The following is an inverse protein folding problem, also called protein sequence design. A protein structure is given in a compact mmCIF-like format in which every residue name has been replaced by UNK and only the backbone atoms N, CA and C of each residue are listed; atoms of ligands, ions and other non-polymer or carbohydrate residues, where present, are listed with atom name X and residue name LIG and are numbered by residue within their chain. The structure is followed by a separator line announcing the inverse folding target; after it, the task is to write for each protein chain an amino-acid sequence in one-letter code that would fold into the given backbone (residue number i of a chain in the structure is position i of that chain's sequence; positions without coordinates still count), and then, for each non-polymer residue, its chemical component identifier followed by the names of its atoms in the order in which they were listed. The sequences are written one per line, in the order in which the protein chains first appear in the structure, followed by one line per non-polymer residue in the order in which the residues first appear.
data_IF_404776794671
#
_entry.id   IF_404776794671
#
_cell.length_a   1.000
_cell.length_b   1.000
_cell.length_c   1.000
_cell.angle_alpha   90.00
_cell.angle_beta   90.00
_cell.angle_gamma   90.00
#
_symmetry.space_group_name_H-M   'P 1'
#
loop_
_entity.id
_entity.type
_entity.pdbx_description
1 polymer ?
#
# COMPACT_ATOMS: atom_id res chain seq x y z
N UNK A 1 31.94 -0.94 -13.45
CA UNK A 1 30.23 -0.49 -13.77
C UNK A 1 29.42 -0.88 -12.85
N UNK A 2 28.68 0.04 -12.17
CA UNK A 2 27.12 -0.58 -11.20
C UNK A 2 26.22 -0.14 -12.35
N UNK A 3 24.84 -1.40 -12.15
CA UNK A 3 23.82 -1.12 -12.34
C UNK A 3 23.29 -0.61 -11.51
N UNK A 4 22.76 0.69 -11.73
CA UNK A 4 22.10 2.17 -11.02
C UNK A 4 20.48 1.81 -11.47
N UNK A 5 19.77 1.33 -10.85
CA UNK A 5 18.50 1.05 -11.01
C UNK A 5 17.57 2.34 -10.11
N UNK A 6 17.15 3.49 -11.14
CA UNK A 6 16.27 4.34 -10.51
C UNK A 6 15.04 4.44 -10.87
N UNK A 7 14.15 3.93 -9.85
CA UNK A 7 13.02 2.64 -10.34
C UNK A 7 12.39 4.52 -9.94
N UNK A 8 11.82 5.45 -10.56
CA UNK A 8 10.48 6.57 -10.13
C UNK A 8 9.13 6.18 -10.70
N UNK A 9 8.10 6.26 -9.68
CA UNK A 9 6.70 5.93 -9.94
C UNK A 9 6.00 7.35 -9.63
N UNK A 10 5.82 8.11 -10.83
CA UNK A 10 4.96 9.12 -10.67
C UNK A 10 3.93 9.12 -11.12
N UNK A 11 2.31 9.40 -10.10
CA UNK A 11 1.40 9.42 -10.87
C UNK A 11 1.38 11.02 -10.77
N UNK A 12 1.10 11.31 -11.94
CA UNK A 12 0.59 13.08 -12.60
C UNK A 12 -0.72 12.53 -13.11
N UNK A 13 -1.87 13.46 -12.53
CA UNK A 13 -3.08 13.51 -12.88
C UNK A 13 -2.91 15.05 -13.76
N UNK A 14 -3.06 15.17 -14.86
CA UNK A 14 -3.59 16.47 -15.22
C UNK A 14 -4.94 16.39 -16.26
N UNK A 15 -5.90 17.47 -15.55
CA UNK A 15 -7.30 16.98 -15.72
C UNK A 15 -7.24 18.68 -16.78
N UNK A 16 -7.42 18.95 -17.96
CA UNK A 16 -7.91 19.80 -18.45
C UNK A 16 -9.67 20.58 -18.04
N UNK A 17 -9.62 21.42 -17.80
CA UNK A 17 -10.87 22.24 -17.32
C UNK A 17 -11.44 23.32 -18.52
N UNK A 18 -11.65 22.59 -19.80
CA UNK A 18 -12.45 23.25 -20.14
C UNK A 18 -13.56 23.48 -20.13
N UNK A 19 -14.53 24.99 -19.54
CA UNK A 19 -14.65 25.51 -18.63
C UNK A 19 -14.76 27.18 -18.69
N UNK A 20 -13.82 27.79 -19.94
CA UNK A 20 -14.11 29.61 -19.84
C UNK A 20 -15.11 29.45 -20.83
N UNK A 21 -16.36 29.82 -20.95
CA UNK A 21 -16.76 30.36 -22.06
C UNK A 21 -16.07 32.05 -22.40
N UNK A 22 -15.86 32.20 -23.01
CA UNK A 22 -15.12 33.64 -23.60
C UNK A 22 -15.87 34.83 -23.65
N UNK A 23 -15.63 36.00 -22.64
CA UNK A 23 -16.32 37.13 -23.00
C UNK A 23 -15.22 37.85 -22.02
N UNK A 24 -14.27 39.22 -23.10
CA UNK A 24 -13.51 40.00 -22.63
C UNK A 24 -12.36 39.83 -21.87
N UNK A 25 -11.38 40.60 -23.08
CA UNK A 25 -9.76 40.66 -22.34
C UNK A 25 -9.52 40.80 -20.98
N UNK A 26 -8.58 39.77 -20.63
CA UNK A 26 -6.98 40.23 -20.37
C UNK A 26 -7.09 39.16 -18.78
N UNK A 27 -5.75 38.46 -19.77
CA UNK A 27 -4.54 37.46 -18.78
C UNK A 27 -5.20 36.26 -17.47
N UNK A 28 -6.15 35.45 -18.09
CA UNK A 28 -6.21 34.49 -17.02
C UNK A 28 -5.52 33.16 -17.19
N UNK A 29 -4.76 32.97 -15.96
CA UNK A 29 -3.99 31.84 -15.62
C UNK A 29 -4.78 30.75 -15.92
N UNK A 30 -4.89 29.80 -17.36
CA UNK A 30 -4.98 28.32 -16.95
C UNK A 30 -4.92 27.77 -15.78
N UNK A 31 -5.68 27.83 -14.59
CA UNK A 31 -5.34 26.73 -13.14
C UNK A 31 -5.63 25.34 -13.68
N UNK A 32 -4.39 24.47 -14.49
CA UNK A 32 -3.55 23.42 -14.35
C UNK A 32 -3.90 22.93 -13.08
N UNK A 33 -4.91 21.93 -12.69
CA UNK A 33 -4.64 20.86 -12.05
C UNK A 33 -4.39 20.12 -12.15
N UNK A 34 -2.64 19.90 -11.46
CA UNK A 34 -2.26 18.80 -11.63
C UNK A 34 -1.74 18.51 -10.14
N UNK A 35 -2.44 17.28 -9.51
CA UNK A 35 -2.01 16.57 -8.71
C UNK A 35 -0.64 15.38 -9.23
N UNK A 36 0.69 15.79 -8.58
CA UNK A 36 1.92 14.97 -8.96
C UNK A 36 2.06 14.23 -7.35
N UNK A 37 2.14 12.73 -7.15
CA UNK A 37 2.62 12.13 -5.94
C UNK A 37 4.18 10.98 -7.41
N UNK A 38 4.92 11.18 -6.41
CA UNK A 38 5.68 10.33 -6.97
C UNK A 38 7.04 9.91 -5.80
N UNK A 39 6.94 8.66 -6.11
CA UNK A 39 8.26 7.67 -4.90
C UNK A 39 9.50 7.52 -5.97
N UNK A 40 10.63 7.97 -5.68
CA UNK A 40 11.64 7.35 -6.19
C UNK A 40 12.79 6.24 -5.47
N UNK A 41 12.59 5.00 -5.91
CA UNK A 41 13.16 3.73 -5.45
C UNK A 41 14.74 4.13 -6.29
N UNK A 42 15.54 4.53 -5.85
CA UNK A 42 17.43 3.83 -6.25
C UNK A 42 17.75 2.91 -5.78
N UNK A 43 18.20 2.01 -6.79
CA UNK A 43 19.04 1.05 -6.24
C UNK A 43 20.50 0.68 -6.83
N UNK A 44 21.26 0.80 -6.09
CA UNK A 44 22.66 0.70 -6.79
C UNK A 44 23.22 -0.28 -6.61
N UNK A 45 23.07 -1.23 -7.57
CA UNK A 45 23.96 -2.84 -7.87
C UNK A 45 25.33 -2.81 -8.61
N UNK A 46 26.52 -2.85 -7.29
CA UNK A 46 27.86 -2.98 -7.44
C UNK A 46 28.23 -4.54 -7.70
N UNK A 47 27.29 -5.21 -8.82
CA UNK A 47 27.57 -7.03 -9.01
C UNK A 47 28.96 -7.23 -9.22
N UNK A 48 29.13 -6.64 -10.56
CA UNK A 48 30.14 -7.19 -11.61
C UNK A 48 31.30 -6.27 -11.24
N UNK A 49 31.67 -5.00 -10.22
CA UNK A 49 32.65 -4.63 -9.60
C UNK A 49 32.83 -5.07 -8.04
N UNK A 50 32.06 -5.97 -7.66
CA UNK A 50 32.12 -7.14 -6.40
C UNK A 50 32.45 -8.43 -7.31
N UNK A 51 32.21 -8.74 -8.11
CA UNK A 51 32.61 -9.85 -8.53
C UNK A 51 33.96 -10.11 -9.05
N UNK A 52 34.47 -8.77 -9.65
CA UNK A 52 35.91 -8.73 -10.07
C UNK A 52 37.18 -8.78 -8.54
N UNK A 53 36.61 -8.00 -7.66
CA UNK A 53 37.25 -8.08 -6.46
C UNK A 53 37.26 -9.28 -5.59
N UNK A 54 36.04 -10.08 -5.48
CA UNK A 54 36.36 -11.13 -5.15
C UNK A 54 37.26 -12.26 -6.43
N UNK A 55 37.02 -12.49 -7.92
CA UNK A 55 38.10 -13.53 -7.93
C UNK A 55 39.27 -12.91 -8.28
N UNK A 56 39.49 -11.55 -7.96
CA UNK A 56 40.94 -11.03 -7.89
C UNK A 56 41.53 -11.60 -6.49
N UNK A 57 40.93 -11.47 -5.55
CA UNK A 57 41.29 -11.84 -4.17
C UNK A 57 41.45 -13.46 -4.12
N UNK A 58 40.79 -14.50 -4.94
CA UNK A 58 40.83 -16.00 -5.21
C UNK A 58 42.20 -15.90 -5.69
N UNK A 59 42.66 -15.06 -6.90
CA UNK A 59 43.79 -15.63 -7.55
C UNK A 59 45.02 -14.95 -6.81
N UNK A 60 44.63 -14.67 -5.22
CA UNK A 60 46.11 -14.05 -4.51
C UNK A 60 46.63 -12.77 -4.97
N UNK A 61 46.09 -12.08 -5.73
CA UNK A 61 46.36 -10.63 -6.00
C UNK A 61 45.57 -9.63 -4.87
N UNK A 62 45.67 -10.31 -3.70
CA UNK A 62 45.59 -9.73 -2.32
C UNK A 62 46.50 -8.32 -2.40
N UNK A 63 46.05 -7.16 -2.27
CA UNK A 63 47.13 -5.87 -2.29
C UNK A 63 48.23 -5.76 -1.80
N UNK A 64 49.27 -5.85 -2.17
CA UNK A 64 50.42 -5.86 -1.67
C UNK A 64 51.62 -6.71 -2.48
N UNK A 65 51.42 -8.04 -3.39
CA UNK A 65 51.98 -8.74 -3.94
C UNK A 65 52.91 -8.33 -5.17
N UNK A 66 54.06 -8.42 -5.35
CA UNK A 66 54.66 -7.25 -6.18
C UNK A 66 54.29 -8.01 -7.66
N UNK A 67 54.34 -6.95 -8.78
CA UNK A 67 53.57 -6.70 -9.69
C UNK A 67 54.79 -7.17 -11.37
N UNK A 68 55.76 -8.14 -10.61
CA UNK A 68 56.65 -8.29 -11.76
C UNK A 68 57.15 -9.79 -12.53
N UNK A 69 56.07 -10.66 -12.12
CA UNK A 69 55.81 -12.11 -12.43
C UNK A 69 54.47 -12.09 -13.08
N UNK A 70 54.12 -11.79 -14.37
CA UNK A 70 53.15 -12.82 -15.07
C UNK A 70 51.43 -12.24 -14.55
N UNK A 71 51.35 -10.95 -14.21
CA UNK A 71 49.60 -10.36 -13.64
C UNK A 71 48.84 -11.56 -14.16
N UNK A 72 48.61 -11.98 -13.10
CA UNK A 72 46.74 -12.98 -13.44
C UNK A 72 45.89 -11.77 -13.72
N UNK A 73 45.27 -11.63 -15.19
CA UNK A 73 44.60 -10.89 -15.88
C UNK A 73 43.25 -11.25 -15.66
N UNK A 74 42.23 -10.81 -15.26
CA UNK A 74 40.99 -10.40 -15.05
C UNK A 74 40.45 -9.18 -16.53
N UNK A 75 39.94 -9.67 -17.34
CA UNK A 75 39.23 -8.59 -17.84
C UNK A 75 37.72 -9.49 -17.85
N UNK A 76 36.78 -7.89 -17.54
CA UNK A 76 35.54 -8.10 -17.18
C UNK A 76 35.12 -7.03 -18.31
N UNK A 77 34.18 -7.98 -19.10
CA UNK A 77 32.95 -7.26 -19.82
C UNK A 77 31.50 -7.29 -19.41
N UNK A 78 31.20 -6.48 -18.46
CA UNK A 78 29.95 -6.44 -18.15
C UNK A 78 28.94 -6.18 -19.60
N UNK A 79 28.93 -5.69 -20.12
CA UNK A 79 27.99 -5.62 -21.35
C UNK A 79 27.75 -6.47 -22.41
N UNK A 80 29.12 -7.44 -22.62
CA UNK A 80 28.64 -8.61 -23.32
C UNK A 80 28.06 -9.59 -22.37
N UNK A 81 28.68 -9.51 -21.10
CA UNK A 81 28.47 -10.98 -19.96
C UNK A 81 29.62 -11.86 -19.52
N UNK A 82 30.84 -10.97 -20.37
CA UNK A 82 32.27 -12.22 -20.51
C UNK A 82 32.76 -12.06 -19.51
N UNK A 83 33.36 -12.57 -19.08
CA UNK A 83 34.38 -13.09 -17.97
C UNK A 83 35.98 -13.39 -18.52
N UNK A 84 37.13 -13.13 -18.96
CA UNK A 84 38.22 -13.56 -19.04
C UNK A 84 38.93 -13.51 -18.01
N UNK A 85 39.65 -14.61 -17.76
CA UNK A 85 40.55 -14.98 -16.36
C UNK A 85 41.65 -15.43 -17.00
N UNK A 86 43.03 -15.14 -16.94
CA UNK A 86 44.47 -15.90 -17.08
C UNK A 86 44.64 -15.96 -15.36
N UNK A 87 44.85 -17.71 -15.46
CA UNK A 87 45.24 -18.01 -14.30
C UNK A 87 45.58 -19.94 -14.52
N UNK A 88 46.10 -20.33 -12.95
CA UNK A 88 46.89 -21.59 -13.03
C UNK A 88 45.22 -22.56 -13.35
N UNK A 89 45.64 -23.50 -13.26
CA UNK A 89 44.58 -24.53 -13.19
C UNK A 89 43.95 -25.23 -11.91
N UNK A 90 44.53 -25.11 -10.63
CA UNK A 90 44.04 -24.95 -9.54
C UNK A 90 43.30 -23.24 -8.93
N UNK A 91 43.50 -22.68 -9.99
CA UNK A 91 42.85 -21.39 -9.40
C UNK A 91 41.51 -21.33 -10.40
N UNK A 92 41.71 -21.56 -11.61
CA UNK A 92 40.45 -21.91 -13.01
C UNK A 92 39.24 -23.12 -11.85
N UNK A 93 39.70 -24.03 -10.66
CA UNK A 93 38.62 -24.87 -10.13
C UNK A 93 37.92 -24.00 -9.00
N UNK A 94 38.76 -22.50 -8.48
CA UNK A 94 38.34 -22.46 -6.99
C UNK A 94 37.49 -21.67 -7.89
N UNK A 95 37.80 -20.75 -9.26
CA UNK A 95 36.66 -19.64 -9.38
C UNK A 95 35.67 -20.19 -9.85
N UNK A 96 35.96 -21.19 -10.75
CA UNK A 96 34.70 -21.85 -11.31
C UNK A 96 33.71 -22.42 -10.04
N UNK A 97 34.22 -22.87 -8.67
CA UNK A 97 33.13 -23.38 -7.71
C UNK A 97 32.31 -22.34 -7.30
N UNK A 98 32.85 -20.74 -7.10
CA UNK A 98 32.85 -19.63 -6.74
C UNK A 98 31.30 -19.01 -7.84
N UNK A 99 32.14 -19.19 -8.97
CA UNK A 99 30.99 -18.64 -9.64
C UNK A 99 29.35 -19.48 -10.29
N UNK A 100 29.58 -20.94 -9.94
CA UNK A 100 28.74 -21.86 -9.94
C UNK A 100 27.87 -21.30 -8.97
N UNK A 101 28.19 -20.99 -7.45
CA UNK A 101 27.49 -20.64 -6.37
C UNK A 101 26.40 -19.46 -6.46
N UNK A 102 27.55 -18.02 -7.12
CA UNK A 102 27.04 -16.95 -7.21
C UNK A 102 26.15 -16.92 -8.54
N UNK A 103 26.12 -17.67 -9.18
CA UNK A 103 25.27 -18.02 -10.52
C UNK A 103 23.94 -18.71 -9.91
N UNK A 104 24.16 -19.65 -8.91
CA UNK A 104 22.74 -20.24 -8.38
C UNK A 104 22.02 -18.96 -7.81
N UNK A 105 22.63 -17.99 -6.98
CA UNK A 105 22.45 -16.87 -6.21
C UNK A 105 21.86 -16.25 -6.87
N UNK A 106 22.04 -15.56 -7.80
CA UNK A 106 21.85 -14.47 -8.68
C UNK A 106 20.81 -15.15 -9.59
N UNK A 107 20.42 -15.93 -10.15
CA UNK A 107 19.66 -16.42 -10.81
C UNK A 107 17.88 -16.74 -9.52
N UNK A 108 18.00 -17.15 -8.48
CA UNK A 108 17.10 -17.04 -7.74
C UNK A 108 15.65 -16.04 -7.63
N UNK A 109 14.62 -16.58 -7.77
CA UNK A 109 13.51 -15.58 -7.78
C UNK A 109 12.48 -16.16 -6.29
N UNK A 110 12.15 -14.93 -6.00
CA UNK A 110 11.03 -14.58 -5.34
C UNK A 110 9.60 -14.15 -5.39
N UNK A 111 8.60 -14.90 -5.34
CA UNK A 111 7.15 -14.90 -5.41
C UNK A 111 6.56 -13.98 -4.57
N UNK A 112 6.34 -12.58 -4.67
CA UNK A 112 5.76 -11.74 -3.33
C UNK A 112 4.58 -11.75 -3.55
N UNK A 113 3.78 -12.15 -2.52
CA UNK A 113 2.07 -12.12 -1.83
C UNK A 113 1.89 -11.52 -1.21
N UNK A 114 1.31 -10.16 -1.53
CA UNK A 114 0.89 -8.92 -0.33
C UNK A 114 -0.85 -9.22 -0.56
N UNK A 115 -1.21 -9.66 1.17
CA UNK A 115 -2.94 -9.53 1.08
C UNK A 115 -3.40 -8.39 2.42
N UNK A 116 -3.91 -7.62 1.60
CA UNK A 116 -4.72 -6.12 2.24
C UNK A 116 -5.86 -6.40 2.67
N UNK A 117 -5.85 -6.10 3.89
CA UNK A 117 -7.34 -6.54 4.45
C UNK A 117 -7.52 -4.88 4.99
N UNK A 118 -8.96 -4.96 4.55
CA UNK A 118 -9.76 -3.75 5.17
C UNK A 118 -10.55 -4.33 5.93
N UNK A 119 -10.70 -3.76 7.71
CA UNK A 119 -11.45 -3.76 8.16
C UNK A 119 -12.44 -2.84 8.80
N UNK A 120 -13.94 -2.48 8.50
CA UNK A 120 -14.99 -1.69 8.54
C UNK A 120 -15.59 -2.30 9.45
N UNK A 121 -15.41 -1.59 10.69
CA UNK A 121 -16.03 -2.08 11.97
C UNK A 121 -17.30 -0.79 11.91
N UNK A 122 -18.48 -1.90 11.37
CA UNK A 122 -19.76 -1.62 11.48
C UNK A 122 -20.31 -2.12 12.65
N UNK A 123 -21.06 -1.11 13.60
CA UNK A 123 -21.22 -1.58 14.87
C UNK A 123 -22.99 -1.80 14.83
N UNK A 124 -23.29 -2.20 13.70
CA UNK A 124 -25.06 -2.09 13.46
C UNK A 124 -25.58 -3.68 12.85
N UNK A 125 -23.94 -4.87 13.15
CA UNK A 125 -24.41 -6.21 13.16
C UNK A 125 -24.95 -6.77 14.00
N UNK A 126 -26.03 -6.77 14.59
CA UNK A 126 -26.89 -7.28 15.81
C UNK A 126 -27.21 -8.82 14.97
N UNK A 127 -26.11 -9.95 15.49
CA UNK A 127 -26.74 -10.98 14.92
C UNK A 127 -28.10 -11.62 15.66
N UNK A 128 -29.13 -11.96 15.67
CA UNK A 128 -30.30 -12.15 16.42
C UNK A 128 -30.40 -13.29 16.83
N UNK A 129 -29.60 -12.93 17.91
CA UNK A 129 -29.84 -13.82 19.15
C UNK A 129 -31.66 -13.19 19.84
N UNK A 130 -32.65 -14.15 19.93
CA UNK A 130 -33.83 -14.02 20.52
C UNK A 130 -33.76 -14.62 21.90
N UNK A 131 -33.66 -13.47 22.30
CA UNK A 131 -33.43 -13.99 23.74
C UNK A 131 -35.06 -13.96 24.93
N UNK A 132 -36.57 -13.95 23.92
CA UNK A 132 -37.11 -14.51 24.27
C UNK A 132 -37.68 -15.47 25.03
N UNK A 133 -36.42 -16.77 24.43
CA UNK A 133 -37.01 -18.06 24.34
C UNK A 133 -36.41 -18.25 25.85
N UNK A 134 -35.61 -17.25 26.63
CA UNK A 134 -34.91 -17.42 28.36
C UNK A 134 -35.82 -16.90 28.76
N UNK A 135 -37.12 -16.32 28.79
CA UNK A 135 -37.85 -15.17 30.09
C UNK A 135 -38.85 -15.96 29.82
N UNK A 136 -39.09 -17.07 29.58
CA UNK A 136 -40.56 -17.61 30.09
C UNK A 136 -40.45 -18.43 31.57
N UNK A 137 -40.71 -17.44 32.58
CA UNK A 137 -41.25 -17.91 33.87
C UNK A 137 -40.59 -16.98 34.71
N UNK A 138 -41.33 -16.97 36.05
CA UNK A 138 -40.99 -16.16 37.31
C UNK A 138 -40.69 -15.01 37.54
N UNK A 139 -40.75 -13.81 36.85
CA UNK A 139 -40.60 -12.44 36.89
C UNK A 139 -39.95 -12.04 35.65
N UNK A 140 -38.76 -12.65 34.76
CA UNK A 140 -37.87 -12.42 33.75
C UNK A 140 -39.02 -12.32 33.00
N UNK A 141 -38.49 -11.25 32.29
CA UNK A 141 -39.25 -10.95 30.59
C UNK A 141 -37.82 -10.42 30.31
N UNK A 142 -38.21 -9.92 28.74
CA UNK A 142 -37.07 -9.74 27.56
C UNK A 142 -37.40 -8.71 26.60
N UNK A 143 -37.27 -7.06 26.81
CA UNK A 143 -37.34 -6.71 25.62
C UNK A 143 -36.15 -6.19 24.84
N UNK A 144 -36.03 -6.54 23.48
CA UNK A 144 -35.68 -6.34 22.71
C UNK A 144 -36.23 -5.42 21.30
N UNK A 145 -35.45 -4.42 20.70
CA UNK A 145 -35.97 -3.40 20.00
C UNK A 145 -34.71 -3.31 18.66
N UNK A 146 -34.53 -4.37 17.75
CA UNK A 146 -33.63 -4.65 16.75
C UNK A 146 -33.86 -3.80 15.58
N UNK A 147 -34.87 -3.07 15.09
CA UNK A 147 -35.23 -1.90 14.41
C UNK A 147 -35.25 -0.55 15.18
N UNK A 148 -34.60 0.01 15.36
CA UNK A 148 -34.96 1.18 16.09
C UNK A 148 -36.53 1.86 15.57
N UNK A 149 -37.39 1.94 15.86
CA UNK A 149 -38.12 2.11 15.79
C UNK A 149 -38.39 3.84 15.70
N UNK A 150 -37.51 4.25 16.25
CA UNK A 150 -37.53 5.59 16.15
C UNK A 150 -36.06 6.05 15.44
N UNK A 151 -35.21 7.02 15.17
CA UNK A 151 -34.51 7.34 15.01
C UNK A 151 -33.86 7.96 15.84
N UNK A 152 -33.94 8.35 17.05
CA UNK A 152 -33.53 8.75 18.48
C UNK A 152 -33.40 8.08 19.29
N UNK A 153 -33.60 6.49 18.88
CA UNK A 153 -33.29 5.49 20.21
C UNK A 153 -32.14 4.36 19.49
N UNK A 154 -31.38 3.95 20.18
CA UNK A 154 -30.17 3.45 19.44
C UNK A 154 -30.89 1.76 19.78
N UNK A 155 -30.50 0.51 19.00
CA UNK A 155 -30.98 -0.76 18.99
C UNK A 155 -30.56 -1.27 20.45
N UNK A 156 -31.15 -1.82 21.44
CA UNK A 156 -31.08 -2.45 22.55
C UNK A 156 -31.82 -3.51 22.81
N UNK A 157 -31.31 -4.39 23.68
CA UNK A 157 -31.67 -5.94 24.31
C UNK A 157 -31.73 -5.66 25.89
N UNK A 158 -32.61 -6.35 26.19
CA UNK A 158 -32.82 -5.60 28.11
C UNK A 158 -33.66 -6.84 28.45
N UNK A 159 -32.31 -7.63 29.27
CA UNK A 159 -33.41 -8.28 30.25
C UNK A 159 -33.69 -7.50 31.45
N UNK A 160 -34.93 -7.89 31.54
CA UNK A 160 -35.77 -7.59 33.54
C UNK A 160 -36.52 -8.66 33.54
N UNK A 161 -35.99 -8.64 35.51
CA UNK A 161 -36.56 -9.31 36.42
C UNK A 161 -37.46 -8.25 37.04
N UNK A 162 -38.68 -8.62 37.19
CA UNK A 162 -39.74 -7.90 37.94
C UNK A 162 -41.05 -8.94 38.97
N UNK A 163 -40.89 -9.47 40.14
CA UNK A 163 -41.73 -9.86 40.97
C UNK A 163 -42.16 -9.23 42.26
N UNK A 164 -43.72 -8.91 42.06
CA UNK A 164 -43.88 -8.21 42.99
C UNK A 164 -44.68 -8.71 43.78
N UNK A 165 -44.47 -10.15 43.94
CA UNK A 165 -44.51 -11.00 44.97
C UNK A 165 -43.44 -11.29 46.33
N UNK A 166 -42.63 -10.87 46.01
CA UNK A 166 -41.19 -11.62 47.02
C UNK A 166 -41.19 -10.73 48.24
N UNK A 167 -40.98 -11.24 48.81
CA UNK A 167 -40.88 -10.85 50.79
C UNK A 167 -39.97 -9.36 50.90
N UNK A 168 -39.56 -9.54 50.04
CA UNK A 168 -38.40 -8.27 49.99
C UNK A 168 -38.99 -6.92 49.34
N UNK A 169 -39.86 -7.05 48.70
CA UNK A 169 -41.06 -6.03 48.18
C UNK A 169 -40.64 -5.87 47.11
N UNK A 170 -41.56 -4.72 45.88
CA UNK A 170 -41.07 -5.06 44.31
C UNK A 170 -39.93 -4.86 44.27
N UNK A 171 -39.27 -5.54 43.62
CA UNK A 171 -37.67 -6.10 43.30
C UNK A 171 -37.71 -5.92 41.79
N UNK A 172 -37.22 -5.03 41.45
CA UNK A 172 -37.10 -4.63 40.08
C UNK A 172 -35.21 -4.53 39.13
N UNK A 173 -34.54 -5.40 38.60
CA UNK A 173 -33.64 -5.60 38.04
C UNK A 173 -33.18 -5.66 36.62
N UNK A 174 -32.56 -4.88 35.81
CA UNK A 174 -32.14 -4.95 34.56
C UNK A 174 -31.07 -5.13 33.81
N UNK A 175 -30.65 -5.61 33.01
CA UNK A 175 -29.25 -6.27 32.50
C UNK A 175 -29.42 -5.97 31.37
N UNK A 176 -28.61 -4.83 30.58
CA UNK A 176 -28.62 -4.25 29.09
C UNK A 176 -27.43 -5.69 28.84
N UNK A 177 -27.57 -6.24 27.51
CA UNK A 177 -26.90 -7.35 26.64
C UNK A 177 -26.77 -6.79 25.14
N UNK A 178 -25.21 -6.11 25.35
CA UNK A 178 -24.52 -5.96 23.82
C UNK A 178 -23.53 -6.91 23.24
N UNK A 179 -23.77 -7.04 22.06
CA UNK A 179 -22.84 -7.91 21.66
C UNK A 179 -22.39 -7.49 20.26
N UNK A 180 -20.93 -6.79 19.77
CA UNK A 180 -20.65 -6.06 18.68
C UNK A 180 -19.60 -7.01 18.06
N UNK A 181 -20.13 -6.97 16.50
CA UNK A 181 -19.16 -7.72 16.00
C UNK A 181 -18.88 -7.22 14.67
N UNK A 182 -17.59 -6.78 14.22
CA UNK A 182 -16.96 -6.45 12.91
C UNK A 182 -17.41 -7.44 11.49
N UNK A 183 -17.41 -6.54 10.27
CA UNK A 183 -17.44 -7.51 9.16
C UNK A 183 -15.48 -7.12 8.48
N UNK A 184 -14.96 -7.81 7.98
CA UNK A 184 -13.63 -8.25 7.52
C UNK A 184 -14.05 -8.48 5.83
N UNK A 185 -13.55 -7.43 5.29
CA UNK A 185 -13.78 -7.83 3.64
C UNK A 185 -12.07 -7.50 3.18
N UNK A 186 -11.87 -8.87 2.73
CA UNK A 186 -10.50 -9.09 1.82
C UNK A 186 -10.49 -8.32 0.94
N UNK A 187 -9.99 -7.25 0.19
CA UNK A 187 -9.90 -6.94 -0.91
C UNK A 187 -9.10 -7.29 -1.60
N UNK A 188 -7.88 -7.47 -1.86
CA UNK A 188 -7.01 -7.98 -3.05
C UNK A 188 -5.75 -8.66 -2.26
N UNK A 189 -5.03 -9.85 -3.49
CA UNK A 189 -3.33 -10.34 -3.03
C UNK A 189 -3.03 -10.01 -4.55
N UNK A 190 -2.46 -9.21 -4.44
CA UNK A 190 -1.36 -8.73 -5.40
C UNK A 190 0.17 -9.41 -5.30
N UNK A 191 0.24 -10.04 -6.36
CA UNK A 191 1.41 -11.04 -6.63
C UNK A 191 2.50 -10.10 -7.69
N UNK A 192 4.12 -10.40 -7.39
CA UNK A 192 5.27 -9.82 -7.98
C UNK A 192 6.07 -10.70 -8.21
N UNK A 193 6.84 -10.92 -9.01
CA UNK A 193 7.67 -11.68 -9.25
C UNK A 193 9.22 -10.77 -9.12
N UNK A 194 10.20 -11.50 -8.35
CA UNK A 194 11.19 -10.17 -7.90
C UNK A 194 12.65 -11.15 -8.63
N UNK A 195 13.86 -10.99 -8.89
CA UNK A 195 14.88 -11.77 -8.73
C UNK A 195 15.70 -11.37 -6.90
N UNK A 196 16.42 -12.14 -6.60
CA UNK A 196 17.35 -11.92 -5.57
C UNK A 196 18.46 -10.40 -5.84
N UNK A 197 17.90 -9.83 -4.37
CA UNK A 197 18.62 -8.99 -4.30
C UNK A 197 18.32 -7.73 -5.63
N UNK A 198 16.74 -7.85 -5.97
CA UNK A 198 16.58 -6.71 -7.43
C UNK A 198 15.83 -6.31 -6.34
N UNK A 199 15.39 -5.05 -6.30
CA UNK A 199 14.21 -4.01 -5.69
C UNK A 199 12.97 -4.63 -7.13
N UNK A 200 11.90 -4.53 -6.71
CA UNK A 200 10.79 -4.52 -7.69
C UNK A 200 9.85 -3.23 -6.50
N UNK A 201 8.81 -3.41 -8.18
CA UNK A 201 8.09 -2.31 -7.43
C UNK A 201 6.49 -2.28 -7.96
N UNK A 202 5.88 -2.37 -7.00
CA UNK A 202 4.42 -2.94 -6.90
C UNK A 202 3.59 -1.17 -6.68
N UNK A 203 2.51 -0.98 -7.98
CA UNK A 203 2.22 -0.06 -7.85
C UNK A 203 0.54 -0.53 -8.31
N UNK A 204 -0.60 -0.38 -7.30
CA UNK A 204 -2.02 -0.13 -7.38
C UNK A 204 -2.57 1.28 -7.51
N UNK A 205 -3.00 1.70 -8.24
CA UNK A 205 -3.78 2.88 -7.64
C UNK A 205 -4.86 3.40 -8.82
N UNK A 206 -6.01 3.80 -7.92
CA UNK A 206 -6.89 4.56 -8.97
C UNK A 206 -7.27 6.26 -8.86
N UNK A 207 -7.34 6.36 -9.56
CA UNK A 207 -7.42 8.17 -9.77
C UNK A 207 -8.75 8.67 -9.14
N UNK A 208 -9.34 9.37 -8.41
CA UNK A 208 -10.56 9.67 -7.66
C UNK A 208 -10.36 11.16 -7.80
N UNK A 209 -11.29 12.11 -9.20
CA UNK A 209 -11.58 12.99 -9.52
C UNK A 209 -12.59 13.59 -8.08
N UNK A 210 -12.33 14.88 -8.17
CA UNK A 210 -13.66 15.44 -7.37
C UNK A 210 -13.84 16.76 -7.97
N UNK A 211 -14.63 17.92 -7.34
CA UNK A 211 -14.81 19.06 -8.24
C UNK A 211 -14.94 20.10 -6.77
N UNK A 212 -14.07 21.35 -6.69
CA UNK A 212 -14.37 22.29 -5.52
C UNK A 212 -14.94 23.41 -6.65
N UNK A 213 -16.66 23.70 -6.01
CA UNK A 213 -17.25 24.74 -6.83
C UNK A 213 -17.05 25.96 -5.82
N UNK A 214 -16.29 27.21 -6.64
CA UNK A 214 -16.65 28.58 -5.74
C UNK A 214 -18.15 29.12 -6.60
N UNK A 215 -19.22 29.79 -5.64
CA UNK A 215 -19.73 30.72 -5.79
C UNK A 215 -19.55 32.08 -5.81
N UNK A 216 -19.56 33.27 -6.39
CA UNK A 216 -19.72 34.42 -6.63
C UNK A 216 -20.93 34.98 -6.89
N UNK A 217 -21.54 35.30 -5.86
CA UNK A 217 -22.95 36.38 -6.02
C UNK A 217 -22.20 37.78 -6.44
N UNK A 218 -22.57 38.53 -7.54
CA UNK A 218 -22.70 39.98 -7.79
C UNK A 218 -23.82 40.66 -7.84
N UNK A 219 -24.56 41.38 -6.83
CA UNK A 219 -25.49 42.30 -6.27
C UNK A 219 -25.40 43.41 -7.11
N UNK A 220 -26.28 43.67 -7.98
CA UNK A 220 -26.12 45.30 -8.55
C UNK A 220 -27.19 45.64 -7.76
N UNK A 221 -26.66 47.26 -8.01
CA UNK A 221 -27.73 48.21 -7.43
C UNK A 221 -29.43 48.60 -8.00
N UNK A 222 -29.42 48.51 -8.99
CA UNK A 222 -30.43 47.94 -10.22
C UNK A 222 -31.00 47.62 -11.02
N UNK A 223 -30.24 46.20 -10.54
CA UNK A 223 -30.60 44.42 -11.36
C UNK A 223 -30.70 43.24 -10.43
N UNK A 224 -31.21 42.24 -11.37
CA UNK A 224 -31.40 41.35 -10.95
C UNK A 224 -29.99 40.89 -10.45
N UNK A 225 -29.71 39.98 -9.38
CA UNK A 225 -28.20 38.87 -8.73
C UNK A 225 -27.86 38.57 -9.43
N UNK A 226 -26.75 38.04 -9.63
CA UNK A 226 -25.82 37.15 -10.95
C UNK A 226 -24.94 36.01 -9.99
N UNK A 227 -25.35 35.05 -9.95
CA UNK A 227 -24.62 34.11 -9.27
C UNK A 227 -23.49 33.35 -10.27
N UNK A 228 -22.47 33.38 -10.54
CA UNK A 228 -21.56 32.77 -11.02
C UNK A 228 -20.53 31.58 -10.34
N UNK A 229 -20.98 30.39 -10.94
CA UNK A 229 -20.63 29.23 -10.02
C UNK A 229 -19.11 28.77 -11.28
N UNK A 230 -18.08 28.74 -10.56
CA UNK A 230 -16.37 27.96 -11.14
C UNK A 230 -16.50 26.84 -10.22
N UNK A 231 -16.14 25.70 -11.37
CA UNK A 231 -15.77 24.68 -10.82
C UNK A 231 -14.65 24.00 -11.43
N UNK A 232 -13.60 23.89 -10.24
CA UNK A 232 -12.84 23.32 -10.42
C UNK A 232 -12.42 22.02 -10.06
N UNK A 233 -10.98 21.18 -10.52
CA UNK A 233 -11.28 19.61 -10.81
C UNK A 233 -10.35 19.49 -10.43
N UNK A 234 -10.23 18.79 -9.56
CA UNK A 234 -9.17 18.32 -8.24
C UNK A 234 -8.82 16.94 -8.76
N UNK A 235 -7.61 15.97 -8.61
CA UNK A 235 -7.73 14.43 -8.80
C UNK A 235 -6.94 13.98 -7.62
N UNK A 236 -7.09 13.11 -6.71
CA UNK A 236 -6.21 12.19 -5.80
C UNK A 236 -6.13 11.01 -6.19
N UNK A 237 -4.58 10.57 -6.31
CA UNK A 237 -4.33 8.80 -6.31
C UNK A 237 -4.74 8.81 -5.42
N UNK A 238 -5.96 7.52 -5.17
CA UNK A 238 -5.97 6.63 -4.02
C UNK A 238 -5.83 5.17 -4.30
N UNK A 239 -5.01 4.32 -3.36
CA UNK A 239 -4.76 2.89 -3.70
C UNK A 239 -3.48 2.86 -2.91
N UNK A 240 -2.49 1.54 -3.89
CA UNK A 240 -1.21 1.47 -2.93
C UNK A 240 0.01 0.88 -3.64
N UNK A 241 1.10 1.40 -3.15
CA UNK A 241 2.26 1.32 -3.43
C UNK A 241 3.20 0.91 -2.62
N UNK A 242 4.11 -0.18 -3.56
CA UNK A 242 5.45 -1.14 -2.38
C UNK A 242 6.43 -1.01 -3.07
N UNK A 243 7.30 -0.68 -2.47
CA UNK A 243 8.75 -0.97 -2.92
C UNK A 243 9.40 -2.12 -2.42
N UNK A 244 9.69 -3.35 -2.54
CA UNK A 244 10.37 -4.31 -1.93
C UNK A 244 11.58 -4.98 -2.75
N UNK A 245 12.70 -5.42 -2.30
CA UNK A 245 14.12 -5.85 -2.57
C UNK A 245 14.18 -7.05 -1.53
N UNK A 246 14.02 -8.03 -2.38
CA UNK A 246 13.79 -9.59 -1.71
C UNK A 246 15.63 -10.11 -1.60
N UNK A 247 15.42 -10.72 0.00
CA UNK A 247 16.92 -11.36 0.08
C UNK A 247 16.65 -12.77 0.21
N UNK A 248 17.57 -13.60 -0.31
CA UNK A 248 17.20 -14.80 0.30
C UNK A 248 19.00 -15.20 1.35
N UNK A 249 18.39 -15.75 2.33
CA UNK A 249 19.45 -16.41 3.34
C UNK A 249 19.53 -17.86 3.23
N UNK A 250 20.82 -18.05 2.65
CA UNK A 250 20.70 -19.41 3.08
C UNK A 250 21.00 -20.38 4.31
#
# INVERSE_FOLDING_TARGET
MARDNTSSVSVATQIATTGAAAVGDSGGASGTNNSTTAVTSTSNQRFWGTLERNVRAILGDAVGADATTGSAAVIVNAESGILSVRATTREHEQIQAFLDQVQVNAQRQVLIEATVVEVKLNDDYQLGVDWSLIASGAGWSVSQSLLGTNFSQEPFSLLTYADPDTSLGDTSTTVGMLRRFGDIKVLSSPKIMAINNQTALLKVVDNLVYFTIEAETTTSATGPATTTYTSVVHTVPAGFVMSVTPQIND
#
